data_IF_551952629675
#
_entry.id   IF_551952629675
#
_cell.length_a   1.000
_cell.length_b   1.000
_cell.length_c   1.000
_cell.angle_alpha   90.00
_cell.angle_beta   90.00
_cell.angle_gamma   90.00
#
_symmetry.space_group_name_H-M   'P 1'
#
loop_
_entity.id
_entity.type
_entity.pdbx_description
1 polymer ?
#
# COMPACT_ATOMS: atom_id res chain seq x y z
N UNK A 1 -0.94 13.08 27.13
CA UNK A 1 -0.75 12.78 25.15
C UNK A 1 0.20 11.50 24.96
N UNK A 2 1.57 11.36 26.05
CA UNK A 2 2.55 10.65 25.54
C UNK A 2 1.98 9.35 25.66
N UNK A 3 0.77 8.76 26.95
CA UNK A 3 0.29 7.94 26.65
C UNK A 3 -0.81 7.37 25.82
N UNK A 4 -1.04 8.34 25.15
CA UNK A 4 -2.73 7.78 24.21
C UNK A 4 -1.49 7.59 23.29
N UNK A 5 -0.69 8.37 22.78
CA UNK A 5 -0.09 8.42 21.22
C UNK A 5 0.93 7.03 21.24
N UNK A 6 1.42 6.58 22.42
CA UNK A 6 2.77 5.89 22.80
C UNK A 6 2.09 4.70 22.82
N UNK A 7 0.93 4.02 23.33
CA UNK A 7 -0.27 2.93 24.17
C UNK A 7 -1.32 2.83 23.55
N UNK A 8 -2.55 3.68 23.76
CA UNK A 8 -3.50 4.13 23.45
C UNK A 8 -4.11 3.65 22.10
N UNK A 9 -3.60 4.71 21.16
CA UNK A 9 -3.72 4.68 20.09
C UNK A 9 -2.86 3.11 19.12
N UNK A 10 -1.79 3.08 19.42
CA UNK A 10 -1.37 1.66 18.65
C UNK A 10 -2.18 0.68 19.19
N UNK A 11 -2.66 0.36 20.38
CA UNK A 11 -3.30 -0.86 21.00
C UNK A 11 -4.77 -1.08 20.43
N UNK A 12 -5.75 0.25 20.22
CA UNK A 12 -6.50 0.37 19.47
C UNK A 12 -6.68 -0.13 17.94
N UNK A 13 -5.58 0.42 17.05
CA UNK A 13 -5.48 -0.23 15.87
C UNK A 13 -5.35 -1.64 15.75
N UNK A 14 -4.37 -2.06 16.95
CA UNK A 14 -4.25 -3.28 16.89
C UNK A 14 -5.12 -3.90 17.06
N UNK A 15 -5.87 -4.12 17.73
CA UNK A 15 -7.67 -4.66 18.27
C UNK A 15 -8.32 -4.49 17.59
N UNK A 16 -8.46 -3.14 16.72
CA UNK A 16 -9.55 -2.66 16.12
C UNK A 16 -9.11 -2.64 14.49
N UNK A 17 -8.70 -2.76 13.55
CA UNK A 17 -8.26 -2.86 12.50
C UNK A 17 -8.25 -4.56 12.14
N UNK A 18 -8.03 -5.45 12.78
CA UNK A 18 -7.99 -7.54 12.27
C UNK A 18 -9.95 -7.03 12.15
N UNK A 19 -10.82 -7.04 13.19
CA UNK A 19 -12.14 -7.63 12.91
C UNK A 19 -12.54 -6.29 11.73
N UNK A 20 -12.42 -4.96 12.01
CA UNK A 20 -12.81 -4.35 10.67
C UNK A 20 -12.68 -4.32 9.71
N UNK A 21 -11.31 -5.56 9.08
CA UNK A 21 -10.57 -6.23 7.31
C UNK A 21 -11.97 -7.12 7.21
N UNK A 22 -12.29 -8.30 8.35
CA UNK A 22 -13.49 -9.00 8.34
C UNK A 22 -14.73 -8.58 8.05
N UNK A 23 -14.92 -7.44 8.99
CA UNK A 23 -16.56 -6.40 8.58
C UNK A 23 -16.73 -5.90 7.45
N UNK A 24 -15.64 -5.74 6.75
CA UNK A 24 -15.57 -5.08 5.75
C UNK A 24 -15.50 -6.01 4.10
N UNK A 25 -15.14 -6.69 4.44
CA UNK A 25 -15.34 -8.19 3.54
C UNK A 25 -16.56 -8.88 3.73
N UNK A 26 -17.26 -9.40 4.46
CA UNK A 26 -18.38 -9.67 4.84
C UNK A 26 -19.31 -8.82 4.30
N UNK A 27 -19.45 -7.19 4.91
CA UNK A 27 -19.92 -6.23 4.79
C UNK A 27 -20.10 -6.43 2.41
N UNK A 28 -19.34 -6.48 1.77
CA UNK A 28 -19.02 -6.41 0.52
C UNK A 28 -19.96 -7.61 -0.05
N UNK A 29 -19.18 -8.48 0.56
CA UNK A 29 -19.88 -10.20 -0.21
C UNK A 29 -21.04 -10.79 0.78
N UNK A 30 -21.77 -10.64 1.20
CA UNK A 30 -22.95 -10.80 2.28
C UNK A 30 -23.68 -10.06 2.26
N UNK A 31 -23.69 -8.99 2.54
CA UNK A 31 -24.52 -7.50 2.57
C UNK A 31 -24.58 -6.67 1.22
N UNK A 32 -24.05 -6.90 0.26
CA UNK A 32 -24.12 -6.32 -1.31
C UNK A 32 -23.60 -4.98 -1.16
N UNK A 33 -22.43 -4.67 0.12
CA UNK A 33 -21.57 -3.76 -0.04
C UNK A 33 -22.64 -2.76 1.22
N UNK A 34 -23.80 -2.56 1.89
CA UNK A 34 -24.47 -1.91 2.20
C UNK A 34 -24.08 -1.73 3.90
N UNK A 35 -23.66 -0.83 4.01
CA UNK A 35 -22.85 -0.30 5.43
C UNK A 35 -24.22 -0.06 6.16
N UNK A 36 -25.35 0.20 5.74
CA UNK A 36 -26.41 0.37 6.53
C UNK A 36 -26.93 -0.95 7.11
N UNK A 37 -26.71 -2.20 5.85
CA UNK A 37 -27.07 -3.30 6.55
C UNK A 37 -26.72 -3.67 8.06
N UNK A 38 -25.27 -3.58 7.71
CA UNK A 38 -23.98 -3.89 8.91
C UNK A 38 -24.32 -3.20 10.06
N UNK A 39 -24.46 -2.00 9.96
CA UNK A 39 -25.20 -1.10 11.09
C UNK A 39 -26.32 -1.26 11.81
N UNK A 40 -27.33 -2.01 10.78
CA UNK A 40 -28.85 -2.58 11.23
C UNK A 40 -28.25 -3.94 12.51
N UNK A 41 -27.83 -4.83 11.91
CA UNK A 41 -27.27 -5.88 12.24
C UNK A 41 -26.41 -6.30 13.67
N UNK A 42 -25.42 -4.89 13.71
CA UNK A 42 -24.74 -4.52 14.97
C UNK A 42 -25.73 -4.15 15.98
N UNK A 43 -26.85 -2.90 16.02
CA UNK A 43 -27.75 -2.58 16.23
C UNK A 43 -28.54 -3.83 17.42
N UNK A 44 -29.36 -4.65 16.57
CA UNK A 44 -29.88 -5.63 16.83
C UNK A 44 -29.19 -6.69 17.98
N UNK A 45 -28.24 -7.25 17.22
CA UNK A 45 -27.65 -8.06 17.94
C UNK A 45 -26.14 -7.85 19.19
N UNK A 46 -26.26 -6.61 19.05
CA UNK A 46 -24.81 -6.45 19.61
C UNK A 46 -23.22 -6.37 18.80
N UNK A 47 -22.55 -5.38 18.89
CA UNK A 47 -21.37 -5.27 18.22
C UNK A 47 -20.23 -6.58 18.30
N UNK A 48 -20.30 -6.92 19.43
CA UNK A 48 -19.36 -7.93 19.90
C UNK A 48 -19.87 -9.11 19.14
N UNK A 49 -21.01 -9.53 19.38
CA UNK A 49 -21.95 -10.69 18.82
C UNK A 49 -22.04 -10.69 17.30
N UNK A 50 -22.27 -9.45 16.31
CA UNK A 50 -22.10 -9.73 15.04
C UNK A 50 -21.03 -9.81 14.62
N UNK A 51 -19.54 -9.05 15.54
CA UNK A 51 -18.51 -9.81 14.82
C UNK A 51 -17.88 -10.72 15.12
N UNK A 52 -18.29 -11.74 16.38
CA UNK A 52 -18.22 -13.15 16.48
C UNK A 52 -18.82 -13.98 15.59
N UNK A 53 -19.93 -13.80 15.33
CA UNK A 53 -20.73 -14.60 14.24
C UNK A 53 -20.03 -14.25 13.30
N UNK A 54 -19.65 -13.19 12.38
CA UNK A 54 -19.11 -13.27 11.49
C UNK A 54 -18.03 -13.85 11.37
N UNK A 55 -16.73 -13.72 12.63
CA UNK A 55 -15.41 -13.90 12.09
C UNK A 55 -15.19 -15.15 12.41
N UNK A 56 -15.89 -16.48 13.19
CA UNK A 56 -16.31 -17.33 13.74
C UNK A 56 -15.93 -18.16 13.24
N UNK A 57 -16.43 -18.20 11.73
CA UNK A 57 -16.30 -19.62 10.52
C UNK A 57 -15.08 -18.83 10.06
N UNK A 58 -14.51 -17.97 9.64
CA UNK A 58 -13.06 -17.86 9.07
C UNK A 58 -11.66 -17.57 9.84
N UNK A 59 -12.19 -17.73 11.67
CA UNK A 59 -11.28 -16.84 11.87
C UNK A 59 -9.72 -17.28 11.91
N UNK A 60 -9.56 -19.29 11.64
CA UNK A 60 -8.53 -19.41 11.46
C UNK A 60 -8.31 -19.61 10.26
N UNK A 61 -9.00 -19.24 9.21
CA UNK A 61 -9.19 -19.75 7.93
C UNK A 61 -9.48 -21.34 7.42
N UNK A 62 -9.34 -21.67 6.57
CA UNK A 62 -9.23 -22.82 5.78
C UNK A 62 -7.96 -23.46 5.67
N UNK A 63 -8.07 -24.90 5.37
CA UNK A 63 -6.75 -25.56 5.03
C UNK A 63 -6.33 -25.21 3.51
N UNK A 64 -7.37 -25.18 2.29
CA UNK A 64 -7.12 -24.78 1.16
C UNK A 64 -6.55 -22.99 1.29
N UNK A 65 -7.10 -22.05 2.34
CA UNK A 65 -6.54 -20.62 2.04
C UNK A 65 -4.84 -20.98 2.83
N UNK A 66 -4.84 -21.64 3.74
CA UNK A 66 -3.18 -21.94 4.18
C UNK A 66 -2.07 -22.74 3.32
N UNK A 67 -2.56 -23.32 2.24
CA UNK A 67 -1.91 -23.78 1.21
C UNK A 67 -2.08 -22.77 0.16
N UNK A 68 -2.67 -21.93 -0.31
CA UNK A 68 -2.65 -20.53 -1.24
C UNK A 68 -1.55 -19.77 -0.29
N UNK A 69 -1.65 -19.49 0.97
CA UNK A 69 -1.12 -18.32 0.87
C UNK A 69 0.73 -18.89 1.48
N UNK A 70 0.82 -20.36 1.87
CA UNK A 70 2.42 -21.00 2.07
C UNK A 70 2.74 -21.17 0.30
N UNK A 71 2.05 -21.58 -0.44
CA UNK A 71 2.55 -21.58 -1.77
C UNK A 71 3.05 -20.22 -2.27
N UNK A 72 2.32 -19.67 -2.41
CA UNK A 72 2.55 -18.17 -2.84
C UNK A 72 3.66 -17.37 -1.99
N UNK A 73 3.70 -17.83 -1.16
CA UNK A 73 5.13 -17.22 -0.08
C UNK A 73 6.26 -17.55 -0.59
N UNK A 74 6.35 -19.04 -0.34
CA UNK A 74 7.23 -19.89 -1.63
C UNK A 74 7.64 -19.36 -2.52
N UNK A 75 6.27 -19.09 -3.14
CA UNK A 75 6.75 -19.07 -5.15
C UNK A 75 7.83 -17.64 -4.72
N UNK A 76 6.99 -16.87 -4.29
CA UNK A 76 7.18 -15.37 -4.29
C UNK A 76 9.25 -15.46 -3.52
N UNK A 77 9.28 -16.05 -2.56
CA UNK A 77 11.06 -16.35 -2.04
C UNK A 77 11.61 -16.62 -3.10
N UNK A 78 11.37 -17.76 -3.54
CA UNK A 78 12.14 -18.44 -4.51
C UNK A 78 12.21 -17.35 -6.05
N UNK A 79 11.01 -17.05 -6.38
CA UNK A 79 11.51 -15.54 -7.85
C UNK A 79 12.21 -14.85 -7.38
N UNK A 80 11.96 -13.78 -5.99
CA UNK A 80 12.84 -13.05 -5.17
C UNK A 80 14.72 -13.21 -5.27
N UNK A 81 14.67 -14.58 -5.09
CA UNK A 81 16.21 -15.17 -4.92
C UNK A 81 16.82 -15.40 -6.57
N UNK A 82 16.10 -16.31 -7.15
CA UNK A 82 16.12 -16.81 -8.09
C UNK A 82 16.37 -16.17 -9.34
N UNK A 83 15.60 -14.97 -9.57
CA UNK A 83 14.96 -14.40 -10.50
C UNK A 83 16.09 -12.44 -10.82
N UNK A 84 17.31 -12.76 -11.97
CA UNK A 84 18.13 -12.32 -11.77
C UNK A 84 17.99 -10.51 -11.69
N UNK A 85 18.50 -9.66 -11.11
CA UNK A 85 18.22 -7.87 -10.69
C UNK A 85 19.48 -7.34 -10.74
N UNK A 86 19.27 -6.34 -10.85
CA UNK A 86 20.66 -5.37 -10.70
C UNK A 86 20.29 -5.10 -8.85
N UNK A 87 21.60 -4.97 -8.18
CA UNK A 87 21.63 -4.80 -6.90
C UNK A 87 21.30 -3.31 -6.98
N UNK A 88 20.72 -2.87 -6.03
CA UNK A 88 20.55 -1.70 -5.11
C UNK A 88 20.46 -1.09 -3.87
N UNK A 89 20.96 -0.15 -3.91
CA UNK A 89 21.58 0.37 -2.42
C UNK A 89 20.85 1.19 -2.04
N UNK A 90 20.10 0.84 -1.21
CA UNK A 90 18.91 2.07 -1.04
C UNK A 90 19.92 3.52 0.09
N UNK A 91 18.84 4.17 0.92
CA UNK A 91 19.69 5.77 1.22
C UNK A 91 20.04 5.27 2.94
N UNK A 92 21.19 5.95 2.82
CA UNK A 92 22.31 5.43 4.02
C UNK A 92 21.48 6.25 5.33
N UNK A 93 20.94 4.81 6.47
CA UNK A 93 20.20 5.41 7.79
C UNK A 93 21.09 6.21 8.29
N UNK A 94 20.15 6.80 9.37
CA UNK A 94 20.95 7.69 10.66
C UNK A 94 21.62 7.04 11.49
N UNK A 95 22.28 5.56 11.59
CA UNK A 95 23.29 5.19 12.17
C UNK A 95 24.23 4.45 10.55
N UNK A 96 24.17 4.86 9.82
CA UNK A 96 25.20 4.59 8.80
C UNK A 96 25.26 3.31 7.88
N UNK A 97 24.13 2.88 7.92
CA UNK A 97 24.18 1.67 7.31
C UNK A 97 23.36 1.57 5.84
N UNK A 98 23.29 0.54 5.55
CA UNK A 98 23.43 1.08 3.67
C UNK A 98 22.47 -0.44 3.38
N UNK A 99 21.13 -0.53 3.73
CA UNK A 99 20.23 -1.61 2.80
C UNK A 99 20.61 -1.94 1.28
N UNK A 100 20.63 -3.11 0.82
CA UNK A 100 20.91 -3.72 -0.19
C UNK A 100 19.50 -4.69 -0.68
N UNK A 101 18.97 -4.34 -1.78
CA UNK A 101 17.67 -5.04 -2.48
C UNK A 101 18.66 -5.21 -3.69
N UNK A 102 17.31 -6.30 -4.45
CA UNK A 102 17.75 -6.69 -5.48
C UNK A 102 16.64 -6.17 -6.51
N UNK A 103 16.88 -5.26 -7.50
CA UNK A 103 15.82 -4.64 -8.24
C UNK A 103 15.06 -5.36 -9.29
N UNK A 104 14.38 -6.61 -8.89
CA UNK A 104 13.68 -7.43 -9.60
C UNK A 104 12.38 -7.64 -10.09
N UNK A 105 11.94 -6.77 -9.40
CA UNK A 105 10.26 -6.72 -8.50
C UNK A 105 9.24 -6.73 -10.09
N UNK A 106 9.64 -6.04 -10.92
CA UNK A 106 8.96 -5.70 -12.15
C UNK A 106 9.00 -7.49 -13.14
N UNK A 107 9.98 -8.16 -13.13
CA UNK A 107 10.22 -9.51 -13.62
C UNK A 107 9.86 -9.99 -13.32
N UNK A 108 9.66 -10.18 -11.60
CA UNK A 108 8.66 -11.29 -10.76
C UNK A 108 7.44 -11.18 -10.72
N UNK A 109 7.16 -9.95 -10.57
CA UNK A 109 5.35 -9.47 -10.70
C UNK A 109 4.88 -9.94 -12.50
N UNK A 110 5.39 -10.04 -12.93
CA UNK A 110 5.16 -10.82 -15.03
C UNK A 110 5.53 -12.17 -14.84
N UNK A 111 6.40 -13.00 -13.98
CA UNK A 111 6.26 -14.17 -13.88
C UNK A 111 5.04 -14.98 -13.24
N UNK A 112 4.91 -14.00 -11.74
CA UNK A 112 3.72 -14.41 -10.84
C UNK A 112 2.58 -14.05 -11.51
N UNK A 113 2.27 -13.17 -12.60
CA UNK A 113 1.00 -13.08 -13.14
C UNK A 113 0.81 -14.10 -14.17
N UNK A 114 2.19 -14.49 -15.21
CA UNK A 114 2.05 -15.30 -16.30
C UNK A 114 1.96 -16.48 -15.73
N UNK A 115 2.65 -17.05 -14.50
CA UNK A 115 2.19 -18.39 -13.86
C UNK A 115 0.75 -18.37 -13.30
N UNK A 116 0.48 -17.61 -12.77
CA UNK A 116 -1.32 -17.51 -12.18
C UNK A 116 -2.27 -17.57 -13.36
N UNK A 117 -1.93 -16.70 -14.54
CA UNK A 117 -3.08 -16.94 -15.64
C UNK A 117 -2.78 -18.61 -16.65
N UNK A 118 -1.59 -18.66 -16.54
CA UNK A 118 -1.18 -19.95 -17.60
C UNK A 118 -1.65 -21.23 -16.86
N UNK A 119 -1.70 -21.36 -15.54
CA UNK A 119 -1.68 -22.25 -14.68
C UNK A 119 -3.57 -22.32 -14.62
N UNK A 120 -3.84 -21.29 -14.43
CA UNK A 120 -5.36 -21.53 -14.21
C UNK A 120 -6.29 -21.53 -15.53
N UNK A 121 -5.65 -21.04 -16.53
CA UNK A 121 -6.52 -20.60 -17.86
C UNK A 121 -6.74 -21.57 -19.05
N UNK A 122 -5.07 -22.18 -18.98
CA UNK A 122 -4.38 -23.07 -19.99
C UNK A 122 -4.62 -24.24 -19.96
N UNK A 123 -3.42 -24.46 -18.49
CA UNK A 123 -3.33 -25.62 -18.19
C UNK A 123 -4.58 -26.22 -17.25
N UNK A 124 -4.97 -25.64 -16.53
CA UNK A 124 -6.64 -25.60 -15.47
C UNK A 124 -6.10 -26.62 -14.58
N UNK A 125 -4.73 -25.95 -13.90
CA UNK A 125 -4.25 -27.12 -12.58
C UNK A 125 -5.25 -26.31 -11.52
N UNK A 126 -5.58 -25.41 -11.34
CA UNK A 126 -6.54 -24.86 -10.30
C UNK A 126 -7.48 -23.31 -10.81
N UNK A 127 -9.26 -23.74 -10.69
CA UNK A 127 -9.47 -22.46 -10.61
C UNK A 127 -9.42 -21.03 -10.96
N UNK A 128 -9.21 -20.80 -12.01
CA UNK A 128 -9.17 -18.75 -12.03
C UNK A 128 -10.26 -17.99 -10.59
N UNK A 129 -11.18 -18.60 -10.43
CA UNK A 129 -12.14 -18.23 -9.21
C UNK A 129 -11.06 -18.02 -7.91
N UNK A 130 -10.16 -18.92 -7.66
CA UNK A 130 -10.12 -19.49 -6.00
C UNK A 130 -9.83 -19.28 -5.16
N UNK A 131 -9.23 -17.07 -5.05
CA UNK A 131 -8.83 -16.64 -4.63
C UNK A 131 -10.10 -15.85 -3.99
N UNK A 132 -10.85 -15.21 -4.96
CA UNK A 132 -12.67 -14.95 -4.71
C UNK A 132 -13.22 -15.98 -3.56
N UNK A 133 -13.04 -17.48 -4.12
CA UNK A 133 -14.21 -18.58 -3.39
C UNK A 133 -13.13 -18.63 -2.25
N UNK A 134 -12.30 -18.62 -1.75
CA UNK A 134 -11.88 -18.81 -0.24
C UNK A 134 -11.47 -17.71 0.57
N UNK A 135 -11.82 -15.95 -0.06
CA UNK A 135 -11.71 -14.65 0.34
C UNK A 135 -11.51 -14.51 1.91
N UNK A 136 -12.92 -15.20 2.43
CA UNK A 136 -12.72 -14.86 3.89
C UNK A 136 -11.66 -15.39 4.58
N UNK A 137 -11.43 -16.95 4.39
CA UNK A 137 -10.73 -17.61 5.04
C UNK A 137 -9.53 -17.40 4.37
N UNK A 138 -8.71 -16.58 3.29
CA UNK A 138 -7.87 -15.99 3.26
C UNK A 138 -7.46 -14.90 4.12
N UNK A 139 -8.14 -14.08 4.18
CA UNK A 139 -8.37 -12.88 5.25
C UNK A 139 -8.12 -13.24 6.73
N UNK A 140 -8.79 -14.37 7.14
CA UNK A 140 -8.76 -14.89 8.44
C UNK A 140 -7.01 -15.71 8.39
N UNK A 141 -7.00 -16.39 7.67
CA UNK A 141 -5.64 -17.05 8.18
C UNK A 141 -4.50 -15.72 7.74
N UNK A 142 -4.53 -15.02 7.09
CA UNK A 142 -3.64 -14.13 7.14
C UNK A 142 -3.90 -13.10 8.07
N UNK A 143 -4.62 -12.79 9.16
CA UNK A 143 -4.78 -12.52 10.13
C UNK A 143 -4.23 -13.09 11.64
N UNK A 144 -4.47 -14.30 11.42
CA UNK A 144 -3.46 -14.75 12.26
C UNK A 144 -1.93 -14.78 11.96
N UNK A 145 -1.80 -15.29 10.75
CA UNK A 145 -0.29 -15.58 10.25
C UNK A 145 1.02 -13.61 10.61
N UNK A 146 -0.32 -12.84 10.23
CA UNK A 146 0.83 -11.09 10.47
C UNK A 146 0.96 -11.38 11.49
N UNK A 147 -0.54 -11.44 12.53
CA UNK A 147 -0.30 -10.93 14.00
C UNK A 147 0.95 -11.94 14.48
N UNK A 148 1.00 -13.29 14.17
CA UNK A 148 2.49 -14.13 14.59
C UNK A 148 3.38 -13.67 14.07
N UNK A 149 3.74 -13.48 13.32
CA UNK A 149 4.84 -12.51 12.24
C UNK A 149 5.08 -11.45 12.49
N UNK A 150 4.39 -10.57 13.29
CA UNK A 150 4.41 -9.26 13.82
C UNK A 150 5.02 -9.48 14.94
N UNK A 151 4.58 -10.50 16.11
CA UNK A 151 5.29 -11.31 17.58
C UNK A 151 6.62 -11.56 16.87
N UNK A 152 6.72 -12.55 16.18
CA UNK A 152 8.05 -12.95 15.77
C UNK A 152 8.86 -11.55 15.38
N UNK A 153 8.75 -10.57 14.27
CA UNK A 153 9.73 -9.71 14.24
C UNK A 153 10.17 -8.82 15.50
N UNK A 154 9.29 -8.45 16.29
CA UNK A 154 9.29 -7.90 17.77
C UNK A 154 10.71 -8.80 18.17
N UNK A 155 10.37 -10.15 18.38
CA UNK A 155 11.22 -10.48 19.36
C UNK A 155 12.54 -10.72 18.57
N UNK A 156 12.36 -11.13 17.29
CA UNK A 156 13.58 -11.25 16.47
C UNK A 156 15.08 -10.05 16.85
N UNK A 157 13.78 -8.74 16.50
CA UNK A 157 14.51 -7.13 16.52
C UNK A 157 15.36 -7.12 18.22
N UNK A 158 14.18 -7.49 18.99
CA UNK A 158 14.84 -7.22 20.22
C UNK A 158 16.06 -8.27 20.79
N UNK A 159 16.16 -9.33 20.41
CA UNK A 159 17.12 -10.29 20.48
C UNK A 159 17.88 -11.21 19.87
N UNK A 160 18.19 -10.17 18.12
CA UNK A 160 18.63 -11.29 17.20
C UNK A 160 18.71 -9.65 16.07
N UNK A 161 19.18 -9.11 16.10
CA UNK A 161 19.21 -7.75 14.81
C UNK A 161 19.41 -7.88 14.12
N UNK A 162 19.37 -7.58 13.11
CA UNK A 162 19.91 -8.08 11.39
C UNK A 162 21.01 -7.06 11.14
N UNK A 163 20.70 -5.60 11.91
CA UNK A 163 21.66 -4.60 12.43
C UNK A 163 21.56 -3.70 13.45
N UNK A 164 22.67 -2.30 13.67
CA UNK A 164 21.95 -1.43 14.53
C UNK A 164 21.15 -0.62 14.30
N UNK A 165 20.39 -0.65 13.29
CA UNK A 165 19.03 -0.10 12.55
C UNK A 165 17.69 -0.94 13.68
N UNK A 166 18.15 -0.99 14.46
CA UNK A 166 17.36 -1.88 15.74
C UNK A 166 17.08 -0.62 16.99
N UNK A 167 15.91 -1.12 18.11
CA UNK A 167 15.92 -0.53 19.07
C UNK A 167 14.66 -0.48 19.56
N UNK A 168 14.12 -0.19 21.01
CA UNK A 168 13.39 -0.07 21.71
C UNK A 168 12.42 0.84 22.12
N UNK A 169 11.38 1.21 22.32
CA UNK A 169 10.94 2.83 23.30
C UNK A 169 10.54 2.23 24.25
N UNK A 170 10.97 1.10 25.20
CA UNK A 170 10.66 0.66 26.37
C UNK A 170 9.12 0.09 26.37
N UNK A 171 8.01 0.70 25.32
CA UNK A 171 6.57 0.23 25.72
C UNK A 171 6.87 -0.97 24.59
N UNK A 172 6.42 -2.11 25.52
CA UNK A 172 6.44 -3.86 24.20
C UNK A 172 4.75 -3.21 23.34
N UNK A 173 3.60 -2.67 24.15
CA UNK A 173 2.52 -2.14 23.02
C UNK A 173 3.03 -1.53 21.16
N UNK A 174 3.92 -0.50 21.73
CA UNK A 174 4.28 0.43 20.83
C UNK A 174 5.53 0.03 19.96
N UNK A 175 6.27 -1.05 20.25
CA UNK A 175 7.65 -1.74 19.99
C UNK A 175 7.02 -2.77 18.79
N UNK A 176 5.94 -3.48 18.88
CA UNK A 176 4.86 -4.40 18.51
C UNK A 176 4.32 -4.11 16.95
N UNK A 177 3.62 -2.64 17.39
CA UNK A 177 3.15 -1.52 16.73
C UNK A 177 3.90 -0.99 15.68
N UNK A 178 4.95 -0.38 16.28
CA UNK A 178 5.68 0.13 15.18
C UNK A 178 6.92 -0.73 14.41
N UNK A 179 7.57 -1.08 14.75
CA UNK A 179 8.84 -2.85 14.93
C UNK A 179 10.05 -2.26 15.79
N UNK A 180 10.70 -3.33 15.65
CA UNK A 180 12.05 -3.03 16.64
C UNK A 180 12.75 -2.90 15.49
N UNK A 181 13.01 -3.48 14.05
CA UNK A 181 14.07 -3.36 13.59
C UNK A 181 13.49 -2.00 12.25
N UNK A 182 14.34 -1.56 11.38
CA UNK A 182 14.09 -0.59 10.36
C UNK A 182 13.99 -1.73 9.13
N UNK A 183 15.60 -2.81 9.18
CA UNK A 183 15.43 -3.40 7.72
C UNK A 183 16.03 -4.78 8.48
N UNK A 184 14.91 -5.68 9.38
CA UNK A 184 14.95 -7.14 9.52
C UNK A 184 15.12 -7.98 8.25
N UNK A 185 16.46 -8.60 8.32
CA UNK A 185 16.81 -9.72 7.39
C UNK A 185 16.59 -11.44 7.56
N UNK A 186 16.22 -12.10 6.76
CA UNK A 186 16.09 -13.34 6.97
C UNK A 186 16.42 -14.36 5.86
N UNK A 187 17.24 -15.06 5.75
CA UNK A 187 17.73 -15.77 4.61
C UNK A 187 18.66 -15.11 3.71
N UNK A 188 19.18 -14.03 3.93
CA UNK A 188 19.51 -12.83 3.11
C UNK A 188 18.41 -12.27 2.60
N UNK A 189 17.22 -11.89 2.35
CA UNK A 189 16.19 -11.05 2.16
C UNK A 189 15.83 -10.46 3.01
N UNK A 190 15.67 -9.03 2.55
CA UNK A 190 14.50 -7.92 3.50
C UNK A 190 13.72 -8.58 4.05
N UNK A 191 13.15 -8.65 5.22
CA UNK A 191 11.86 -8.85 5.12
C UNK A 191 10.45 -7.80 5.33
N UNK A 192 10.97 -6.26 5.19
CA UNK A 192 9.98 -5.67 5.19
C UNK A 192 10.09 -5.31 3.61
N UNK A 193 11.07 -5.36 3.17
CA UNK A 193 10.56 -5.24 1.89
C UNK A 193 9.81 -6.26 0.70
N UNK A 194 10.08 -7.65 1.29
CA UNK A 194 9.48 -8.73 0.61
C UNK A 194 8.14 -8.93 1.74
N UNK A 195 7.77 -8.56 2.18
CA UNK A 195 6.45 -8.63 2.60
C UNK A 195 5.36 -7.38 1.99
N UNK A 196 6.00 -5.74 1.97
CA UNK A 196 5.12 -5.33 1.55
C UNK A 196 5.15 -5.04 -0.38
N UNK A 197 6.63 -5.49 -1.00
CA UNK A 197 6.40 -5.83 -2.00
C UNK A 197 6.04 -7.17 -3.10
N UNK A 198 6.63 -7.78 -2.39
CA UNK A 198 6.26 -9.25 -3.00
C UNK A 198 4.83 -10.19 -2.18
N UNK A 199 4.79 -10.39 -1.11
CA UNK A 199 3.65 -10.51 -0.56
C UNK A 199 2.03 -9.56 -0.68
N UNK A 200 2.56 -8.37 -0.23
CA UNK A 200 1.38 -7.33 -0.42
C UNK A 200 0.98 -7.07 -1.71
N UNK A 201 1.90 -6.04 -2.06
CA UNK A 201 1.64 -5.50 -3.79
C UNK A 201 1.48 -6.65 -4.78
N UNK A 202 1.98 -7.92 -4.91
CA UNK A 202 1.79 -8.63 -5.91
C UNK A 202 0.66 -9.47 -5.78
N UNK A 203 0.21 -9.76 -4.54
CA UNK A 203 -0.96 -10.70 -4.63
C UNK A 203 -2.03 -10.05 -4.85
N UNK A 204 -2.36 -8.11 -4.69
CA UNK A 204 -3.24 -7.64 -5.00
C UNK A 204 -3.19 -7.62 -6.86
N UNK A 205 -2.52 -7.83 -7.33
CA UNK A 205 -2.92 -8.01 -8.51
C UNK A 205 -3.44 -9.37 -8.91
N UNK A 206 -3.07 -10.30 -8.31
CA UNK A 206 -3.86 -11.72 -8.38
C UNK A 206 -5.30 -11.88 -7.92
N UNK A 207 -5.56 -11.23 -6.70
CA UNK A 207 -6.66 -11.00 -6.56
C UNK A 207 -7.90 -10.43 -7.51
N UNK A 208 -7.31 -9.52 -7.94
CA UNK A 208 -8.26 -8.61 -9.34
C UNK A 208 -8.47 -9.78 -10.39
N UNK A 209 -7.54 -10.17 -10.59
CA UNK A 209 -7.97 -10.95 -11.47
C UNK A 209 -8.42 -12.46 -11.55
N UNK A 210 -8.86 -13.02 -10.23
CA UNK A 210 -9.53 -13.85 -9.64
C UNK A 210 -11.08 -13.48 -9.40
N UNK A 211 -10.80 -12.11 -9.29
CA UNK A 211 -12.32 -11.14 -9.12
C UNK A 211 -12.60 -11.04 -11.04
N UNK A 212 -11.86 -10.77 -11.36
CA UNK A 212 -12.87 -10.40 -12.53
C UNK A 212 -13.46 -11.69 -13.28
N UNK A 213 -12.28 -13.06 -13.06
CA UNK A 213 -12.28 -14.43 -13.16
C UNK A 213 -14.26 -14.67 -12.69
N UNK A 214 -14.41 -14.21 -11.54
CA UNK A 214 -15.50 -15.11 -10.66
C UNK A 214 -16.80 -14.39 -11.39
N UNK A 215 -16.55 -13.07 -11.69
CA UNK A 215 -17.19 -12.45 -12.45
C UNK A 215 -17.80 -12.91 -13.66
N UNK A 216 -16.78 -12.92 -14.46
CA UNK A 216 -17.23 -13.83 -15.73
C UNK A 216 -17.88 -15.11 -15.55
N UNK A 217 -17.69 -16.03 -14.69
CA UNK A 217 -18.17 -17.00 -14.34
C UNK A 217 -19.76 -17.09 -14.21
N UNK A 218 -19.90 -16.30 -12.68
CA UNK A 218 -21.49 -15.86 -12.64
C UNK A 218 -22.06 -15.45 -13.45
N UNK A 219 -21.66 -14.39 -13.95
CA UNK A 219 -22.55 -13.19 -14.83
C UNK A 219 -22.02 -12.69 -16.36
N UNK A 220 -20.97 -13.35 -16.71
CA UNK A 220 -20.08 -12.72 -17.64
C UNK A 220 -19.39 -11.02 -17.03
N UNK A 221 -18.51 -10.99 -18.03
CA UNK A 221 -17.29 -10.40 -17.87
C UNK A 221 -18.10 -8.59 -17.68
N UNK A 222 -18.52 -7.51 -17.34
CA UNK A 222 -18.83 -6.60 -16.93
C UNK A 222 -17.52 -5.24 -17.84
N UNK A 223 -17.85 -4.17 -18.69
CA UNK A 223 -17.25 -3.31 -19.01
C UNK A 223 -16.78 -2.33 -17.15
N UNK A 224 -17.55 -2.15 -16.56
CA UNK A 224 -17.65 -1.93 -15.39
C UNK A 224 -16.19 -2.33 -14.21
N UNK A 225 -16.43 -3.62 -14.24
CA UNK A 225 -15.22 -4.53 -13.89
C UNK A 225 -13.55 -4.75 -14.49
N UNK A 226 -14.02 -4.54 -16.39
CA UNK A 226 -13.14 -4.61 -17.00
C UNK A 226 -12.06 -3.09 -16.54
N UNK A 227 -12.84 -1.81 -16.53
CA UNK A 227 -12.53 -0.56 -16.01
C UNK A 227 -11.53 -0.65 -14.73
N UNK A 228 -12.19 -0.91 -13.72
CA UNK A 228 -12.04 -1.01 -12.29
C UNK A 228 -10.61 -2.05 -12.48
N UNK A 229 -10.37 -2.97 -12.40
CA UNK A 229 -9.35 -4.29 -12.85
C UNK A 229 -8.17 -3.24 -13.54
N UNK A 230 -8.42 -2.86 -14.59
CA UNK A 230 -7.68 -2.51 -15.70
C UNK A 230 -6.49 -1.11 -15.30
N UNK A 231 -7.95 -0.77 -14.50
CA UNK A 231 -7.10 0.66 -13.84
C UNK A 231 -6.04 0.39 -12.55
N UNK A 232 -6.10 -0.50 -12.06
CA UNK A 232 -5.34 -0.97 -10.75
C UNK A 232 -4.60 -1.75 -11.10
N UNK A 233 -4.76 -2.42 -12.20
CA UNK A 233 -3.65 -3.28 -12.56
C UNK A 233 -2.29 -2.27 -13.29
N UNK A 234 -2.89 -1.13 -13.97
CA UNK A 234 -1.99 -0.15 -14.37
C UNK A 234 -0.91 0.09 -13.53
N UNK A 235 -2.09 0.44 -12.50
CA UNK A 235 -1.40 1.21 -11.00
C UNK A 235 0.17 0.37 -10.56
N UNK A 236 -0.55 -0.95 -10.24
CA UNK A 236 0.18 -1.69 -9.44
C UNK A 236 1.33 -2.11 -10.40
N UNK A 237 1.24 -2.42 -12.08
CA UNK A 237 2.12 -2.04 -12.69
C UNK A 237 3.54 -1.02 -12.61
N UNK A 238 2.37 -0.04 -12.79
CA UNK A 238 3.64 1.04 -12.55
C UNK A 238 4.42 1.27 -11.51
N UNK A 239 4.30 0.62 -10.27
CA UNK A 239 4.53 0.80 -9.10
C UNK A 239 5.69 -0.35 -8.97
N UNK A 240 5.74 -1.44 -9.43
CA UNK A 240 6.95 -2.38 -10.11
C UNK A 240 7.36 -1.64 -11.07
N UNK A 241 7.16 -1.14 -12.10
CA UNK A 241 8.10 -0.47 -12.90
C UNK A 241 9.07 0.64 -12.32
N UNK A 242 8.83 1.33 -10.94
CA UNK A 242 9.06 2.42 -9.86
C UNK A 242 9.68 1.60 -8.93
N UNK A 243 9.89 0.37 -8.60
CA UNK A 243 10.16 -0.02 -7.69
C UNK A 243 11.55 0.49 -6.87
N UNK A 244 12.39 0.72 -7.61
CA UNK A 244 13.21 1.26 -6.92
C UNK A 244 13.26 3.08 -5.92
N UNK A 245 12.29 3.35 -7.03
CA UNK A 245 11.93 4.88 -5.81
C UNK A 245 11.03 4.56 -5.20
N UNK A 246 10.82 3.43 -4.76
CA UNK A 246 9.26 2.90 -3.40
C UNK A 246 10.49 2.39 -2.77
N UNK A 247 11.76 2.55 -2.91
CA UNK A 247 12.82 1.78 -1.95
C UNK A 247 13.04 3.16 -1.15
N UNK A 248 12.80 4.12 -1.44
CA UNK A 248 13.23 5.35 -1.31
C UNK A 248 12.31 6.28 -0.52
N UNK A 249 11.35 5.54 -0.13
CA UNK A 249 9.80 5.74 0.41
C UNK A 249 9.95 6.33 2.02
N UNK A 250 9.08 6.71 2.44
CA UNK A 250 9.37 7.14 3.86
C UNK A 250 8.66 5.73 4.66
N UNK A 251 7.94 4.87 3.99
CA UNK A 251 7.27 3.59 4.70
C UNK A 251 8.63 2.65 4.82
N UNK A 252 9.49 2.98 3.67
CA UNK A 252 10.73 2.02 3.52
C UNK A 252 12.40 2.88 4.47
N UNK A 253 12.09 3.99 4.23
CA UNK A 253 13.63 4.83 4.82
C UNK A 253 13.16 4.87 6.59
N UNK A 254 12.07 4.96 6.95
CA UNK A 254 11.58 5.67 8.22
C UNK A 254 10.89 4.74 9.44
N UNK A 255 10.08 4.57 8.74
CA UNK A 255 8.61 3.42 8.95
C UNK A 255 9.54 1.97 9.52
N UNK A 256 9.42 1.76 10.79
CA UNK A 256 9.69 -0.06 11.33
C UNK A 256 9.10 -1.12 10.64
N UNK A 257 9.42 -1.78 11.11
CA UNK A 257 8.92 -3.75 10.59
C UNK A 257 8.28 -4.43 11.28
N UNK A 258 7.07 -3.23 12.10
CA UNK A 258 5.80 -4.12 13.43
C UNK A 258 4.47 -4.39 12.31
N UNK A 259 3.50 -4.37 13.01
CA UNK A 259 1.70 -4.43 12.41
C UNK A 259 1.83 -3.03 11.74
N UNK A 260 1.68 -1.93 12.31
CA UNK A 260 1.61 -1.30 11.15
C UNK A 260 1.92 -1.08 9.82
N UNK A 261 2.89 -1.83 9.59
CA UNK A 261 3.32 -2.36 8.11
C UNK A 261 3.04 -3.11 7.60
N UNK A 262 3.64 -4.17 8.38
CA UNK A 262 3.66 -5.89 8.18
C UNK A 262 2.44 -6.37 7.82
N UNK A 263 1.48 -6.09 8.70
CA UNK A 263 -0.30 -6.39 9.03
C UNK A 263 -0.76 -5.67 8.12
N UNK A 264 -0.38 -4.17 7.63
CA UNK A 264 -0.93 -3.42 6.74
C UNK A 264 -1.07 -3.77 4.80
N UNK A 265 0.30 -4.43 4.99
CA UNK A 265 0.34 -5.09 3.48
C UNK A 265 -0.03 -6.24 3.80
N UNK A 266 -0.18 -7.24 4.59
CA UNK A 266 -0.66 -8.48 4.46
C UNK A 266 -2.28 -8.38 3.99
N UNK A 267 -2.77 -7.92 5.11
CA UNK A 267 -4.27 -7.83 5.46
C UNK A 267 -5.19 -6.98 4.87
N UNK A 268 -4.71 -5.46 5.18
CA UNK A 268 -5.04 -4.85 5.35
C UNK A 268 -5.29 -4.22 3.18
N UNK A 269 -4.10 -3.98 2.38
CA UNK A 269 -3.85 -4.45 1.25
C UNK A 269 -4.75 -5.42 0.53
N UNK A 270 -4.83 -6.51 0.89
CA UNK A 270 -5.79 -7.43 0.22
C UNK A 270 -6.78 -7.15 0.41
N UNK A 271 -7.63 -6.52 1.26
CA UNK A 271 -8.82 -6.08 1.66
C UNK A 271 -9.27 -5.10 1.24
N UNK A 272 -8.92 -3.45 1.72
CA UNK A 272 -9.40 -2.40 1.60
C UNK A 272 -9.02 -1.92 -0.04
N UNK A 273 -8.08 -2.50 -0.50
CA UNK A 273 -7.46 -1.71 -2.05
C UNK A 273 -8.24 -2.32 -2.90
N UNK A 274 -8.71 -3.94 -2.64
CA UNK A 274 -9.45 -4.19 -3.66
C UNK A 274 -10.94 -4.12 -3.55
N UNK A 275 -11.51 -3.56 -2.36
CA UNK A 275 -12.62 -3.68 -1.73
C UNK A 275 -13.90 -3.20 -3.23
N UNK A 276 -12.93 -1.80 -3.87
CA UNK A 276 -14.21 -1.60 -5.27
C UNK A 276 -14.33 -2.41 -6.22
N UNK A 277 -13.47 -3.61 -6.36
CA UNK A 277 -13.42 -4.80 -8.12
C UNK A 277 -14.72 -5.91 -6.60
N UNK A 278 -13.84 -6.40 -5.53
CA UNK A 278 -14.52 -7.18 -4.78
C UNK A 278 -16.17 -6.81 -4.83
N UNK A 279 -16.67 -6.04 -4.46
CA UNK A 279 -18.30 -5.17 -4.23
C UNK A 279 -18.67 -5.53 -6.26
N UNK A 280 -17.66 -4.86 -7.34
CA UNK A 280 -18.44 -5.88 -8.52
C UNK A 280 -18.88 -6.56 -8.86
N UNK A 281 -18.27 -7.73 -8.09
CA UNK A 281 -18.45 -9.08 -8.73
C UNK A 281 -19.77 -9.75 -8.54
N UNK A 282 -20.38 -9.48 -7.47
CA UNK A 282 -21.86 -9.40 -7.26
C UNK A 282 -22.65 -8.19 -7.84
N UNK A 283 -22.24 -6.82 -8.39
CA UNK A 283 -22.94 -6.25 -9.01
C UNK A 283 -22.41 -5.89 -10.37
N UNK A 284 -23.00 -6.95 -11.01
CA UNK A 284 -22.77 -6.91 -12.77
C UNK A 284 -23.82 -5.78 -13.06
N UNK A 285 -22.88 -4.78 -14.06
CA UNK A 285 -23.80 -3.87 -14.62
C UNK A 285 -23.00 -3.10 -15.96
N UNK A 286 -23.17 -3.00 -16.78
CA UNK A 286 -22.96 -2.31 -18.06
C UNK A 286 -23.12 -0.81 -18.14
N UNK A 287 -21.75 0.15 -17.96
CA UNK A 287 -21.69 1.76 -18.29
C UNK A 287 -21.83 1.58 -19.93
N UNK A 288 -22.40 3.19 -20.43
CA UNK A 288 -22.41 3.58 -21.15
C UNK A 288 -21.13 3.69 -22.21
N UNK A 289 -20.15 3.20 -22.85
CA UNK A 289 -18.93 3.25 -23.52
C UNK A 289 -18.25 4.33 -23.24
N UNK A 290 -18.81 5.67 -23.22
CA UNK A 290 -18.33 7.12 -23.64
C UNK A 290 -18.45 7.07 -22.30
N UNK A 291 -18.44 6.87 -21.02
CA UNK A 291 -18.72 6.92 -19.44
C UNK A 291 -17.55 5.82 -19.16
N UNK A 292 -17.58 4.16 -19.51
CA UNK A 292 -16.62 3.50 -19.30
C UNK A 292 -14.94 4.12 -19.48
N UNK A 293 -15.19 4.68 -21.03
CA UNK A 293 -13.87 5.52 -21.96
C UNK A 293 -13.25 6.44 -20.67
N UNK A 294 -14.61 7.47 -20.40
CA UNK A 294 -13.90 8.61 -19.89
C UNK A 294 -13.51 8.56 -18.14
N UNK A 295 -13.90 7.38 -17.81
CA UNK A 295 -13.44 6.88 -16.26
C UNK A 295 -11.83 5.83 -16.94
N UNK A 296 -12.12 5.93 -17.58
CA UNK A 296 -10.79 4.90 -17.84
C UNK A 296 -9.51 6.25 -18.33
N UNK A 297 -9.96 6.81 -19.23
CA UNK A 297 -8.94 7.96 -19.64
C UNK A 297 -8.43 8.82 -18.17
N UNK A 298 -9.55 9.17 -17.40
CA UNK A 298 -9.83 10.04 -16.20
C UNK A 298 -8.46 9.30 -14.91
N UNK A 299 -9.00 8.16 -14.94
CA UNK A 299 -8.24 7.23 -13.95
C UNK A 299 -6.38 7.39 -14.19
N UNK A 300 -6.38 6.77 -15.44
CA UNK A 300 -5.17 6.18 -16.27
C UNK A 300 -4.07 7.43 -16.19
N UNK A 301 -5.18 8.94 -16.82
CA UNK A 301 -4.58 9.75 -16.78
C UNK A 301 -3.71 10.61 -15.38
N UNK A 302 -4.57 10.17 -14.66
CA UNK A 302 -4.19 10.08 -12.82
C UNK A 302 -3.43 9.37 -12.23
N UNK A 303 -2.78 8.23 -12.55
CA UNK A 303 -1.62 7.19 -12.81
C UNK A 303 -0.43 7.77 -13.06
N UNK A 304 -0.94 8.13 -14.59
CA UNK A 304 0.10 9.38 -14.96
C UNK A 304 0.37 10.14 -14.20
N UNK A 305 0.09 11.20 -14.06
CA UNK A 305 0.34 12.14 -12.96
C UNK A 305 0.85 11.69 -11.80
N UNK A 306 0.37 11.18 -11.17
CA UNK A 306 1.11 11.08 -10.29
C UNK A 306 2.84 10.38 -10.35
N UNK A 307 3.12 9.52 -11.06
CA UNK A 307 4.37 8.81 -11.59
C UNK A 307 5.11 10.24 -12.34
N UNK A 308 4.61 11.05 -13.37
CA UNK A 308 5.49 12.21 -13.97
C UNK A 308 6.00 13.09 -12.45
N UNK A 309 5.12 13.51 -11.45
CA UNK A 309 5.19 14.02 -10.36
C UNK A 309 6.52 13.50 -9.66
N UNK A 310 6.41 12.35 -9.43
CA UNK A 310 7.48 11.45 -8.50
C UNK A 310 9.06 11.71 -9.56
N UNK A 311 8.64 11.21 -10.52
CA UNK A 311 9.40 10.64 -11.58
C UNK A 311 10.62 12.61 -11.95
N UNK A 312 9.94 13.20 -11.72
CA UNK A 312 10.26 14.93 -11.90
C UNK A 312 11.12 15.57 -10.77
N UNK A 313 10.69 14.76 -9.44
CA UNK A 313 11.72 15.04 -8.23
C UNK A 313 12.60 14.26 -8.29
N UNK A 314 12.85 13.14 -8.66
CA UNK A 314 13.74 11.96 -8.83
C UNK A 314 14.72 13.03 -10.38
N UNK A 315 14.30 13.60 -11.46
CA UNK A 315 15.05 13.54 -12.21
C UNK A 315 15.90 14.87 -12.16
N UNK A 316 15.12 15.62 -11.07
CA UNK A 316 15.83 17.23 -10.83
C UNK A 316 17.05 17.07 -9.76
N UNK A 317 16.77 15.74 -9.15
CA UNK A 317 17.75 15.71 -7.43
C UNK A 317 18.77 14.76 -8.31
N UNK A 318 18.80 14.00 -9.40
CA UNK A 318 19.91 12.80 -9.64
C UNK A 318 20.41 14.26 -10.71
N UNK A 319 20.04 15.27 -11.64
CA UNK A 319 20.50 16.04 -12.34
C UNK A 319 21.28 16.84 -11.33
N UNK A 320 21.56 17.15 -10.04
CA UNK A 320 21.88 18.56 -9.41
C UNK A 320 21.01 19.72 -9.91
N UNK A 321 19.92 19.50 -10.15
CA UNK A 321 19.41 20.68 -11.14
C UNK A 321 19.72 20.77 -12.57
N UNK A 322 20.63 19.96 -12.59
CA UNK A 322 20.81 20.51 -14.02
C UNK A 322 19.64 19.94 -15.26
N UNK A 323 18.65 20.31 -15.23
CA UNK A 323 17.83 19.88 -16.33
C UNK A 323 16.44 20.92 -16.66
N UNK A 324 15.30 20.66 -17.58
CA UNK A 324 14.58 21.55 -17.76
C UNK A 324 13.27 20.48 -17.00
N UNK A 325 12.06 22.03 -16.26
CA UNK A 325 11.15 21.27 -15.83
C UNK A 325 9.97 21.97 -16.94
N UNK A 326 9.55 21.53 -17.06
CA UNK A 326 8.35 22.21 -18.11
C UNK A 326 8.80 23.66 -19.11
N UNK A 327 9.80 22.87 -19.87
CA UNK A 327 10.50 24.37 -21.00
C UNK A 327 11.31 24.74 -19.87
N UNK A 328 11.84 25.01 -18.55
CA UNK A 328 12.20 26.02 -17.69
C UNK A 328 13.65 25.39 -16.98
N UNK A 329 14.45 26.52 -16.46
CA UNK A 329 15.55 25.70 -15.46
C UNK A 329 14.29 25.51 -13.83
N UNK A 330 14.65 24.58 -13.33
CA UNK A 330 13.98 24.33 -12.06
C UNK A 330 14.17 25.24 -11.34
N UNK A 331 13.47 26.07 -10.26
CA UNK A 331 13.38 26.62 -9.28
C UNK A 331 13.54 25.70 -8.01
N UNK A 332 14.97 25.90 -7.69
CA UNK A 332 15.23 24.91 -6.44
C UNK A 332 15.33 25.73 -5.09
N UNK A 333 15.24 25.00 -4.04
CA UNK A 333 15.91 25.94 -2.63
C UNK A 333 17.38 24.61 -2.19
N UNK A 334 18.41 25.06 -2.07
CA UNK A 334 19.45 24.32 -1.88
C UNK A 334 19.38 24.37 -0.42
N UNK A 335 19.25 23.29 0.45
CA UNK A 335 18.94 23.16 1.69
C UNK A 335 19.99 22.42 2.45
N UNK A 336 21.45 23.01 3.57
CA UNK A 336 22.05 22.42 4.17
C UNK A 336 21.32 21.64 5.28
N UNK A 337 21.53 20.53 5.78
CA UNK A 337 21.24 19.63 6.99
C UNK A 337 22.77 19.11 7.88
N UNK A 338 22.61 18.88 8.83
CA UNK A 338 23.60 18.10 9.56
C UNK A 338 23.31 16.66 9.99
N UNK A 339 23.62 15.61 9.39
CA UNK A 339 23.13 14.27 10.46
C UNK A 339 23.60 14.29 11.79
N UNK A 340 22.86 13.24 11.84
CA UNK A 340 23.05 12.66 13.41
C UNK A 340 24.65 12.80 14.03
N UNK A 341 25.12 12.15 13.01
CA UNK A 341 26.92 12.15 13.40
C UNK A 341 27.76 13.65 12.85
N UNK A 342 26.85 14.96 13.01
CA UNK A 342 27.33 15.92 12.62
C UNK A 342 27.83 16.13 11.55
N UNK A 343 27.84 15.45 10.14
CA UNK A 343 28.23 15.92 8.91
C UNK A 343 27.25 16.23 8.06
N UNK A 344 28.00 17.64 7.59
CA UNK A 344 27.02 18.66 6.93
C UNK A 344 26.50 18.15 5.53
N UNK A 345 25.38 18.15 4.94
CA UNK A 345 24.95 17.76 3.63
C UNK A 345 23.46 18.44 3.41
N UNK A 346 23.50 18.66 1.69
CA UNK A 346 22.97 19.32 0.90
C UNK A 346 22.04 18.37 0.57
N UNK A 347 20.89 18.70 0.31
CA UNK A 347 19.49 18.44 -0.44
C UNK A 347 19.13 19.54 -1.22
N UNK A 348 18.46 19.28 -2.53
CA UNK A 348 17.70 19.90 -3.12
C UNK A 348 16.14 19.80 -2.89
N UNK A 349 15.20 20.84 -2.94
CA UNK A 349 13.89 21.22 -2.55
C UNK A 349 13.33 21.67 -3.94
N UNK A 350 12.58 21.04 -4.73
CA UNK A 350 12.08 21.44 -5.85
C UNK A 350 10.66 22.34 -5.53
N UNK A 351 10.94 23.40 -5.99
CA UNK A 351 9.72 24.40 -6.13
C UNK A 351 9.07 25.04 -7.38
N UNK A 352 9.31 23.79 -7.92
CA UNK A 352 8.95 24.48 -10.14
C UNK A 352 8.27 23.20 -10.21
N UNK A 353 7.23 23.06 -11.24
CA UNK A 353 6.60 21.99 -11.89
C UNK A 353 5.56 22.08 -10.81
N UNK A 354 5.21 20.31 -11.13
CA UNK A 354 3.89 19.54 -10.08
C UNK A 354 4.83 20.27 -8.61
N UNK A 355 5.73 20.18 -7.75
CA UNK A 355 6.51 20.24 -6.82
C UNK A 355 6.39 22.16 -6.17
N UNK A 356 5.78 22.51 -7.28
CA UNK A 356 5.55 24.51 -7.20
C UNK A 356 4.58 24.61 -7.37
N UNK A 357 3.27 23.69 -7.66
CA UNK A 357 1.90 23.89 -7.81
C UNK A 357 1.70 23.33 -6.12
N UNK A 358 1.80 22.42 -5.56
CA UNK A 358 1.70 22.19 -3.79
C UNK A 358 2.53 21.01 -3.36
N UNK A 359 3.07 21.49 -2.06
CA UNK A 359 4.11 20.41 -1.65
C UNK A 359 4.13 19.02 -1.74
N UNK A 360 3.16 17.91 -2.05
CA UNK A 360 2.90 17.44 -1.83
C UNK A 360 1.89 16.75 -3.21
N UNK A 361 1.76 17.35 -4.51
CA UNK A 361 1.08 17.54 -5.53
C UNK A 361 0.60 16.11 -5.74
N UNK A 362 1.48 15.32 -5.87
CA UNK A 362 1.29 13.61 -6.46
C UNK A 362 0.44 13.14 -5.63
N UNK A 363 0.24 13.76 -4.14
CA UNK A 363 -0.92 12.81 -3.61
C UNK A 363 -2.68 13.29 -4.12
N UNK A 364 -3.16 14.06 -4.83
CA UNK A 364 -3.85 14.27 -5.13
C UNK A 364 -4.27 13.69 -6.57
N UNK A 365 -3.22 13.06 -7.48
CA UNK A 365 -3.93 11.94 -8.24
C UNK A 365 -3.50 11.09 -8.00
N UNK A 366 -3.00 10.43 -6.82
CA UNK A 366 -2.85 9.35 -6.26
C UNK A 366 -4.86 8.75 -5.56
N UNK A 367 -5.14 10.15 -4.66
CA UNK A 367 -6.59 9.97 -4.35
C UNK A 367 -7.17 10.09 -5.72
N UNK A 368 -7.62 10.80 -6.62
CA UNK A 368 -8.11 10.82 -8.10
C UNK A 368 -7.90 9.45 -8.85
N UNK A 369 -6.53 8.78 -8.95
CA UNK A 369 -6.51 7.60 -9.34
C UNK A 369 -7.95 6.36 -8.66
N UNK A 370 -7.68 6.16 -7.52
CA UNK A 370 -8.06 5.89 -5.99
C UNK A 370 -9.79 6.02 -6.61
N UNK A 371 -10.51 7.34 -7.00
CA UNK A 371 -11.80 7.53 -7.10
C UNK A 371 -12.21 6.91 -8.10
N UNK A 372 -11.37 7.13 -9.55
CA UNK A 372 -11.45 6.21 -11.00
C UNK A 372 -12.08 4.76 -10.59
N UNK A 373 -11.30 4.22 -10.24
CA UNK A 373 -11.13 3.05 -10.20
C UNK A 373 -12.10 2.07 -8.92
N UNK A 374 -12.91 3.34 -8.61
CA UNK A 374 -14.09 2.81 -7.63
C UNK A 374 -15.40 3.33 -8.28
N UNK A 375 -15.05 4.52 -9.23
CA UNK A 375 -16.60 5.06 -10.02
C UNK A 375 -17.52 4.24 -11.16
N UNK A 376 -16.58 3.21 -11.31
CA UNK A 376 -17.11 2.05 -12.03
C UNK A 376 -18.32 1.08 -11.33
N UNK A 377 -18.47 1.24 -9.78
CA UNK A 377 -19.19 0.60 -8.34
C UNK A 377 -20.67 1.74 -8.54
N UNK A 378 -20.41 2.94 -8.88
CA UNK A 378 -21.69 3.78 -9.47
C UNK A 378 -21.47 4.44 -7.81
N UNK A 379 -22.78 4.82 -7.28
CA UNK A 379 -22.86 5.47 -6.19
C UNK A 379 -24.11 4.71 -5.31
N UNK A 380 -24.59 3.91 -5.75
CA UNK A 380 -25.66 2.93 -4.80
C UNK A 380 -25.03 2.61 -3.40
N UNK A 381 -23.83 2.14 -3.00
CA UNK A 381 -23.46 1.93 -1.42
C UNK A 381 -22.29 3.00 -1.31
N UNK A 382 -21.71 3.38 -0.25
CA UNK A 382 -20.57 3.58 0.01
C UNK A 382 -18.99 2.62 0.22
N UNK A 383 -19.43 1.47 0.30
CA UNK A 383 -18.47 0.27 0.62
C UNK A 383 -17.04 0.51 -0.56
N UNK A 384 -17.18 0.48 -1.91
CA UNK A 384 -15.93 0.90 -2.65
C UNK A 384 -15.40 2.13 -2.32
N UNK A 385 -16.40 3.25 -1.89
CA UNK A 385 -15.29 4.31 -1.86
C UNK A 385 -14.39 4.64 -0.29
N UNK A 386 -14.88 3.54 0.41
CA UNK A 386 -14.26 3.69 1.90
C UNK A 386 -12.56 3.78 1.82
N UNK A 387 -12.25 2.95 0.65
CA UNK A 387 -11.11 2.94 0.45
C UNK A 387 -10.17 4.63 0.01
N UNK A 388 -11.25 5.35 -1.15
CA UNK A 388 -10.64 6.33 -1.41
C UNK A 388 -10.45 7.47 -0.13
N UNK A 389 -12.17 7.47 0.90
CA UNK A 389 -11.48 8.36 1.78
C UNK A 389 -10.41 7.67 2.94
N UNK A 390 -9.87 6.55 2.85
CA UNK A 390 -9.11 5.68 4.05
C UNK A 390 -7.70 6.82 3.48
N UNK A 391 -7.63 5.95 1.97
CA UNK A 391 -6.22 6.64 1.49
C UNK A 391 -6.26 8.21 1.51
N UNK A 392 -7.42 9.52 1.57
CA UNK A 392 -7.37 10.72 1.77
C UNK A 392 -6.87 11.27 3.28
N UNK A 393 -7.58 10.43 4.04
CA UNK A 393 -6.97 10.74 5.52
C UNK A 393 -5.57 10.53 5.91
N UNK A 394 -4.76 9.05 5.32
CA UNK A 394 -3.68 8.47 5.23
C UNK A 394 -2.70 9.66 4.25
N UNK A 395 -3.06 10.01 3.76
CA UNK A 395 -1.90 10.91 2.73
C UNK A 395 -2.12 12.89 3.34
N UNK A 396 -3.47 12.63 3.78
CA UNK A 396 -3.34 13.95 4.88
C UNK A 396 -2.74 13.94 6.00
N UNK A 397 -2.57 12.86 6.59
CA UNK A 397 -2.08 12.81 7.83
C UNK A 397 -0.06 12.53 7.27
N UNK A 398 -0.20 11.76 5.94
CA UNK A 398 1.24 11.50 5.82
C UNK A 398 1.67 12.90 5.57
N UNK A 399 1.25 14.06 5.02
CA UNK A 399 1.77 15.18 4.65
C UNK A 399 1.83 15.81 5.97
N UNK A 400 1.19 16.14 6.93
CA UNK A 400 0.95 16.38 7.85
C UNK A 400 2.60 16.19 8.78
N UNK A 401 2.84 14.47 8.81
CA UNK A 401 4.15 13.95 9.21
C UNK A 401 5.72 14.52 8.42
N UNK A 402 5.74 14.61 6.93
CA UNK A 402 6.87 14.91 6.55
C UNK A 402 6.87 15.98 6.43
N UNK A 403 5.86 17.27 6.56
CA UNK A 403 6.09 18.78 6.95
C UNK A 403 6.80 18.75 8.33
N UNK A 404 6.77 18.41 9.42
CA UNK A 404 6.94 18.33 10.53
C UNK A 404 8.45 17.99 10.87
N UNK A 405 8.63 16.68 10.14
CA UNK A 405 10.10 16.10 9.78
C UNK A 405 10.96 17.06 8.50
N UNK A 406 10.62 17.44 8.06
CA UNK A 406 11.15 18.70 6.73
C UNK A 406 11.54 19.70 7.37
N UNK A 407 10.23 20.38 8.10
CA UNK A 407 10.83 21.67 9.55
C UNK A 407 12.24 21.36 10.09
N UNK A 408 12.06 20.10 10.79
CA UNK A 408 12.73 20.10 11.90
C UNK A 408 14.47 19.61 11.06
N UNK A 409 14.52 19.24 9.97
CA UNK A 409 15.57 18.72 9.12
C UNK A 409 16.22 20.16 8.42
N UNK A 410 15.25 21.13 7.60
CA UNK A 410 16.11 21.59 6.90
C UNK A 410 15.59 23.17 7.37
N UNK A 411 14.79 23.34 8.90
CA UNK A 411 14.82 24.71 9.31
C UNK A 411 14.39 25.86 8.48
N UNK A 412 15.02 27.21 8.33
CA UNK A 412 14.55 28.24 7.86
C UNK A 412 14.93 27.75 6.35
N UNK A 413 15.39 26.95 5.11
CA UNK A 413 15.52 26.44 4.01
C UNK A 413 14.14 26.17 3.62
N UNK A 414 13.29 24.66 4.75
CA UNK A 414 12.02 24.61 4.99
C UNK A 414 10.58 25.84 4.69
N UNK A 415 10.91 26.60 5.67
CA UNK A 415 10.65 28.03 5.45
C UNK A 415 10.08 28.82 4.32
N UNK A 416 11.73 28.97 3.87
CA UNK A 416 11.57 29.83 2.52
C UNK A 416 10.92 29.12 1.51
N UNK A 417 11.08 27.18 1.55
CA UNK A 417 10.08 26.62 0.79
C UNK A 417 8.66 26.75 0.75
N UNK A 418 8.23 26.52 1.99
CA UNK A 418 7.13 26.52 2.15
C UNK A 418 5.95 28.32 1.52
N UNK A 419 7.53 29.36 1.62
CA UNK A 419 6.50 29.99 1.30
C UNK A 419 6.60 30.42 -0.37
N UNK A 420 7.44 29.74 -0.80
CA UNK A 420 7.44 29.83 -2.66
C UNK A 420 6.04 28.39 -2.89
N UNK A 421 6.18 27.31 -2.28
CA UNK A 421 5.10 26.72 -2.49
C UNK A 421 3.56 26.69 -1.06
N UNK A 422 2.80 27.15 -1.10
CA UNK A 422 2.09 27.77 0.29
C UNK A 422 1.18 26.47 0.56
N UNK A 423 0.63 25.85 -0.52
CA UNK A 423 -0.17 25.00 -0.73
C UNK A 423 0.57 23.22 -0.06
N UNK A 424 -0.41 22.54 1.20
CA UNK A 424 0.05 21.46 1.22
C UNK A 424 -0.07 20.10 -0.07
N UNK A 425 -1.47 20.10 -0.33
CA UNK A 425 -2.11 18.96 -1.06
C UNK A 425 -2.58 19.44 -2.48
N UNK A 426 -3.83 20.14 -1.70
CA UNK A 426 -4.69 20.45 -3.15
C UNK A 426 -4.51 22.56 -2.86
N UNK A 427 -4.25 22.56 -4.47
CA UNK A 427 -3.50 23.97 -4.86
C UNK A 427 -4.75 24.95 -4.55
N UNK A 428 -4.37 26.26 -3.95
CA UNK A 428 -5.12 27.32 -3.67
C UNK A 428 -6.53 26.98 -2.59
N UNK A 429 -6.40 25.65 -1.66
CA UNK A 429 -6.95 25.15 -0.41
C UNK A 429 -6.64 24.74 0.25
N UNK A 430 -5.34 23.65 0.30
CA UNK A 430 -5.24 23.30 1.69
C UNK A 430 -3.15 22.49 1.28
#
# INVERSE_FOLDING_TARGET
MKFIRGTLGPLFLILGCPPFAILMWYTNTALQGSLHLLWQIILNEGFFHTVYTIWRPVFFGSSTAWILIFSFIIFEFLLTKLVKGKTFYGPVTPKGNIPIYKANGFTVFLITVFCFCFGSFYLQLFSATIIYDNFGAIVGALNCFSLVLCAFLYIKGRFAPSSTDSGTSGNVIFDYYWGTELYPSLFGINLKMFINCRLGMMSWGLILLSYAAKQHVLFGLTNAMVVAVALQFIYITKFFIWETGYLGSLDIMHDRAGFYICWGCLVWVPCIYTSPTMYLVMHPHSLPYWFAGGIFIAGAGSILINYLADRQRQRVRTTAGNCKVWGRSPRIVMASYYTETGEQKQNILLSSGWWGVSRHFHYLPEIAAAFFWSVPALFTHFAPYFYVCFLSVLLIDRAFRDDKRCAKKYGAYWQTYCQLVPYKIIPYVF
#
